data_IF_283985375953
#
_entry.id   IF_283985375953
#
_cell.length_a   1.000
_cell.length_b   1.000
_cell.length_c   1.000
_cell.angle_alpha   90.00
_cell.angle_beta   90.00
_cell.angle_gamma   90.00
#
_symmetry.space_group_name_H-M   'P 1'
#
loop_
_entity.id
_entity.type
_entity.pdbx_description
1 polymer ?
#
# COMPACT_ATOMS: atom_id res chain seq x y z
N UNK A 1 -8.35 9.57 -21.19
CA UNK A 1 -7.40 9.55 -20.47
C UNK A 1 -6.71 8.20 -20.21
N UNK A 2 -5.55 8.14 -21.09
CA UNK A 2 -4.75 6.57 -20.45
C UNK A 2 -5.04 6.28 -19.52
N UNK A 3 -5.69 4.71 -19.08
CA UNK A 3 -5.27 4.18 -18.17
C UNK A 3 -4.62 3.65 -17.54
N UNK A 4 -3.59 3.97 -16.57
CA UNK A 4 -2.37 3.76 -15.88
C UNK A 4 -2.59 2.15 -15.58
N UNK A 5 -1.84 1.30 -16.26
CA UNK A 5 -1.63 -0.58 -16.32
C UNK A 5 -1.81 -0.84 -14.40
N UNK A 6 -1.21 -0.06 -13.47
CA UNK A 6 -1.01 -0.31 -12.45
C UNK A 6 -2.04 0.03 -11.43
N UNK A 7 -3.18 0.70 -12.01
CA UNK A 7 -4.35 0.98 -11.15
C UNK A 7 -5.21 0.09 -11.08
N UNK A 8 -4.83 -1.44 -11.22
CA UNK A 8 -5.79 -2.20 -11.07
C UNK A 8 -4.86 -2.75 -10.24
N UNK A 9 -3.67 -3.38 -9.83
CA UNK A 9 -3.51 -4.03 -8.30
C UNK A 9 -3.12 -3.18 -7.51
N UNK A 10 -2.70 -1.86 -7.57
CA UNK A 10 -2.55 -1.20 -6.29
C UNK A 10 -4.13 -0.81 -5.84
N UNK A 11 -5.02 -0.50 -6.71
CA UNK A 11 -6.67 -0.34 -6.14
C UNK A 11 -7.01 -1.92 -5.42
N UNK A 12 -6.69 -3.14 -5.71
CA UNK A 12 -6.65 -4.24 -5.15
C UNK A 12 -5.84 -4.10 -3.91
N UNK A 13 -4.41 -3.84 -3.75
CA UNK A 13 -4.02 -3.65 -2.47
C UNK A 13 -4.61 -2.61 -1.59
N UNK A 14 -4.43 -1.89 -2.02
CA UNK A 14 -5.32 -0.16 -0.98
C UNK A 14 -7.05 -0.93 -0.66
N UNK A 15 -7.48 -2.01 -1.41
CA UNK A 15 -9.16 -2.41 -0.93
C UNK A 15 -8.45 -3.38 -0.09
N UNK A 16 -7.56 -4.06 0.17
CA UNK A 16 -7.32 -5.06 1.20
C UNK A 16 -6.86 -4.58 2.48
N UNK A 17 -6.18 -3.56 2.48
CA UNK A 17 -5.42 -2.78 3.27
C UNK A 17 -6.43 -1.66 4.47
N UNK A 18 -7.36 -1.78 3.70
CA UNK A 18 -8.61 -0.63 4.37
C UNK A 18 -10.28 -0.43 4.04
N UNK A 19 -10.91 -0.62 4.95
CA UNK A 19 -12.55 -0.52 4.29
C UNK A 19 -12.79 1.16 4.37
N UNK A 20 -11.90 2.18 5.07
CA UNK A 20 -12.28 3.29 5.05
C UNK A 20 -11.87 3.59 3.18
N UNK A 21 -12.83 4.60 2.83
CA UNK A 21 -12.88 5.40 1.84
C UNK A 21 -11.43 6.16 1.12
N UNK A 22 -11.64 7.08 2.34
CA UNK A 22 -10.51 8.08 2.24
C UNK A 22 -9.33 7.50 1.94
N UNK A 23 -8.98 6.78 3.53
CA UNK A 23 -7.80 5.87 3.41
C UNK A 23 -7.17 5.09 2.35
N UNK A 24 -8.42 4.93 2.20
CA UNK A 24 -8.06 3.80 0.47
C UNK A 24 -7.54 4.86 -0.39
N UNK A 25 -8.11 5.88 -0.71
CA UNK A 25 -7.90 6.45 -1.81
C UNK A 25 -6.78 7.55 -1.99
N UNK A 26 -6.24 7.72 -0.51
CA UNK A 26 -5.01 8.40 -0.30
C UNK A 26 -4.17 7.15 -0.41
N UNK A 27 -4.23 5.74 0.05
CA UNK A 27 -3.10 5.06 -0.53
C UNK A 27 -2.68 4.73 -1.50
N UNK A 28 -3.81 4.74 -2.61
CA UNK A 28 -3.87 4.43 -3.79
C UNK A 28 -3.17 5.53 -4.36
N UNK A 29 -3.46 6.58 -4.49
CA UNK A 29 -2.70 8.15 -4.80
C UNK A 29 -0.59 7.67 -4.55
N UNK A 30 -0.91 7.68 -3.37
CA UNK A 30 0.88 6.98 -2.73
C UNK A 30 1.15 6.41 -3.36
N UNK A 31 1.28 5.27 -3.16
CA UNK A 31 1.72 4.03 -4.46
C UNK A 31 1.58 4.38 -5.65
N UNK A 32 0.74 5.01 -6.49
CA UNK A 32 0.89 5.33 -7.58
C UNK A 32 2.23 6.54 -7.87
N UNK A 33 2.14 7.41 -6.97
CA UNK A 33 2.83 8.34 -7.26
C UNK A 33 4.18 8.02 -6.71
N UNK A 34 4.62 7.03 -6.17
CA UNK A 34 5.88 6.59 -5.80
C UNK A 34 6.41 5.13 -6.83
N UNK A 35 5.75 4.56 -7.35
CA UNK A 35 5.79 3.92 -8.83
C UNK A 35 6.12 4.77 -9.25
N UNK A 36 5.15 5.65 -10.34
CA UNK A 36 5.53 6.90 -11.32
C UNK A 36 7.12 7.49 -11.03
N UNK A 37 7.52 7.64 -9.69
CA UNK A 37 8.87 8.43 -9.40
C UNK A 37 10.13 7.22 -9.35
N UNK A 38 9.57 5.72 -9.41
CA UNK A 38 11.10 4.54 -8.76
C UNK A 38 10.67 3.58 -9.78
N UNK A 39 9.67 3.82 -11.23
CA UNK A 39 9.70 2.51 -11.83
C UNK A 39 10.63 3.17 -13.67
N UNK A 40 11.91 2.97 -13.40
CA UNK A 40 12.94 3.47 -14.38
C UNK A 40 12.61 2.32 -15.81
N UNK A 41 12.52 0.95 -16.02
CA UNK A 41 12.71 -0.28 -16.56
C UNK A 41 11.29 -1.14 -16.61
N UNK A 42 10.57 -1.01 -17.97
CA UNK A 42 9.08 -1.54 -18.55
C UNK A 42 9.52 -3.52 -19.38
N UNK A 43 9.81 -4.61 -18.11
CA UNK A 43 9.31 -5.57 -18.65
C UNK A 43 9.04 -6.42 -18.14
N UNK A 44 8.33 -8.02 -18.46
CA UNK A 44 7.61 -8.81 -17.95
C UNK A 44 7.23 -9.10 -16.60
N UNK A 45 8.51 -9.42 -16.03
CA UNK A 45 8.97 -8.98 -14.32
C UNK A 45 8.57 -8.61 -13.56
N UNK A 46 8.11 -7.51 -14.24
CA UNK A 46 7.28 -6.43 -13.87
C UNK A 46 6.42 -6.36 -12.33
N UNK A 47 5.21 -7.17 -12.96
CA UNK A 47 4.06 -7.05 -11.99
C UNK A 47 4.30 -7.57 -10.74
N UNK A 48 5.13 -8.51 -10.46
CA UNK A 48 5.85 -8.84 -8.88
C UNK A 48 6.55 -7.92 -8.10
N UNK A 49 7.69 -6.98 -9.04
CA UNK A 49 8.37 -6.00 -8.46
C UNK A 49 7.38 -4.55 -7.90
N UNK A 50 6.32 -4.26 -9.31
CA UNK A 50 5.44 -3.00 -8.69
C UNK A 50 4.46 -3.64 -7.93
N UNK A 51 3.75 -4.79 -7.24
CA UNK A 51 3.20 -5.47 -6.32
C UNK A 51 3.88 -5.44 -4.88
N UNK A 52 5.01 -5.54 -4.90
CA UNK A 52 6.45 -5.28 -3.53
C UNK A 52 6.40 -3.83 -3.89
N UNK A 53 6.63 -3.36 -4.03
CA UNK A 53 7.26 -1.74 -4.35
C UNK A 53 5.25 -1.11 -3.67
N UNK A 54 4.91 -1.21 -4.27
CA UNK A 54 3.39 -0.57 -4.26
C UNK A 54 2.74 -1.30 -2.23
N UNK A 55 2.91 -2.68 -2.23
CA UNK A 55 2.94 -2.87 -1.09
C UNK A 55 3.73 -2.45 0.15
N UNK A 56 4.96 -2.16 -0.10
CA UNK A 56 5.90 -1.52 1.11
C UNK A 56 5.49 -0.52 1.40
N UNK A 57 5.18 0.66 -0.02
CA UNK A 57 5.18 1.53 0.26
C UNK A 57 3.48 2.04 0.87
N UNK A 58 2.77 1.36 1.03
CA UNK A 58 1.11 1.75 1.82
C UNK A 58 1.46 0.79 3.12
N UNK A 59 2.47 -0.24 3.50
CA UNK A 59 2.17 -0.73 4.75
C UNK A 59 3.73 0.69 5.50
N UNK A 60 4.39 1.60 4.77
CA UNK A 60 5.56 2.59 5.28
C UNK A 60 4.14 3.88 5.75
N UNK A 61 3.37 3.78 4.27
CA UNK A 61 2.41 5.21 4.95
C UNK A 61 1.58 4.71 5.83
N UNK A 62 0.85 3.39 6.02
CA UNK A 62 -0.22 3.04 7.19
C UNK A 62 0.75 3.45 8.71
N UNK A 63 1.91 3.04 8.88
CA UNK A 63 2.91 3.41 9.91
C UNK A 63 2.70 4.46 10.48
N UNK A 64 3.35 5.54 8.86
CA UNK A 64 3.46 6.96 9.53
C UNK A 64 1.83 7.36 9.73
N UNK A 65 1.14 7.29 9.24
CA UNK A 65 -0.65 7.49 9.30
C UNK A 65 -0.77 6.64 11.21
N UNK A 66 -1.08 5.99 11.52
CA UNK A 66 -0.60 5.21 12.91
C UNK A 66 0.04 6.14 13.56
N UNK A 67 0.76 6.11 13.59
CA UNK A 67 1.90 6.45 14.51
C UNK A 67 1.01 8.31 14.94
N UNK A 68 1.30 8.79 13.83
CA UNK A 68 1.01 10.12 13.71
C UNK A 68 -0.77 10.04 14.53
N UNK A 69 -2.02 9.06 14.42
CA UNK A 69 -2.83 8.92 15.05
C UNK A 69 -3.19 8.39 16.67
N UNK A 70 -1.60 8.19 16.89
CA UNK A 70 -1.82 7.25 18.49
C UNK A 70 -1.07 8.37 19.20
N UNK A 71 -1.55 9.06 20.08
CA UNK A 71 -0.54 10.04 20.90
C UNK A 71 0.29 9.20 21.89
N UNK A 72 -0.05 7.95 22.20
CA UNK A 72 1.02 6.92 22.80
C UNK A 72 0.71 5.91 22.23
N UNK A 73 1.10 4.78 21.40
CA UNK A 73 1.02 3.38 20.86
C UNK A 73 1.92 2.74 20.06
N UNK A 74 2.41 1.81 20.84
CA UNK A 74 3.79 0.75 20.75
C UNK A 74 3.44 0.19 19.21
N UNK A 75 4.45 0.15 18.73
CA UNK A 75 5.07 -0.60 17.04
C UNK A 75 4.18 -1.83 17.35
N UNK A 76 4.06 -2.45 18.57
CA UNK A 76 3.43 -3.98 18.98
C UNK A 76 2.03 -4.20 18.13
N UNK A 77 1.39 -2.76 18.39
CA UNK A 77 0.11 -3.06 18.08
C UNK A 77 -0.34 -2.90 16.40
N UNK A 78 0.57 -2.34 15.84
CA UNK A 78 0.31 -1.95 14.41
C UNK A 78 0.82 -3.40 13.24
N UNK A 79 1.75 -4.31 14.49
CA UNK A 79 2.44 -5.65 13.88
C UNK A 79 1.27 -6.50 14.11
N UNK A 80 0.38 -6.93 15.40
CA UNK A 80 -0.34 -7.26 15.46
C UNK A 80 -1.68 -7.01 14.85
N UNK A 81 -2.27 -6.48 13.98
CA UNK A 81 -3.12 -5.47 12.94
C UNK A 81 -3.04 -6.24 11.61
N UNK A 82 -1.56 -6.07 11.70
CA UNK A 82 -1.01 -6.83 10.43
C UNK A 82 -1.22 -8.26 9.98
N UNK A 83 -0.58 -9.07 11.31
CA UNK A 83 -0.13 -9.75 11.42
C UNK A 83 -1.57 -10.79 11.68
N UNK A 84 -2.98 -10.45 11.92
CA UNK A 84 -4.37 -11.06 12.45
C UNK A 84 -4.95 -10.89 10.74
N UNK A 85 -4.26 -10.45 9.66
CA UNK A 85 -4.74 -10.60 8.13
C UNK A 85 -3.98 -11.53 7.83
N UNK A 86 -3.15 -11.98 7.84
CA UNK A 86 -1.89 -13.14 7.27
C UNK A 86 -2.09 -14.44 7.42
N UNK A 87 -2.89 -14.88 8.28
CA UNK A 87 -3.58 -16.16 8.48
C UNK A 87 -4.73 -17.01 7.24
N UNK A 88 -4.93 -16.36 6.14
CA UNK A 88 -5.68 -16.90 5.15
C UNK A 88 -4.60 -16.62 3.66
N UNK A 89 -4.03 -18.31 3.84
CA UNK A 89 -3.60 -19.04 2.18
C UNK A 89 -4.02 -18.70 1.28
#
# INVERSE_FOLDING_TARGET
MQKSIYDIPVKKIASLLTKDLHLREDLKQEMLLYLFKNNRYYDEEMDNYVLWVAKNRAIDYLRKFYINQIPYGSMEDIETIFNKNNDCY
#
